data_IF_049219239606
#
_entry.id   IF_049219239606
#
_cell.length_a   1.000
_cell.length_b   1.000
_cell.length_c   1.000
_cell.angle_alpha   90.00
_cell.angle_beta   90.00
_cell.angle_gamma   90.00
#
_symmetry.space_group_name_H-M   'P 1'
#
loop_
_entity.id
_entity.type
_entity.pdbx_description
1 polymer ?
#
# COMPACT_ATOMS: atom_id res chain seq x y z
N UNK A 1 0.12 5.30 -25.23
CA UNK A 1 -1.18 4.71 -25.53
C UNK A 1 -1.77 5.20 -23.86
N UNK A 2 -2.76 5.56 -23.24
CA UNK A 2 -3.52 5.64 -22.28
C UNK A 2 -4.64 4.24 -22.23
N UNK A 3 -4.99 3.85 -21.22
CA UNK A 3 -6.11 2.61 -21.31
C UNK A 3 -7.40 3.40 -21.24
N UNK A 4 -8.27 2.75 -22.00
CA UNK A 4 -9.86 3.61 -21.61
C UNK A 4 -10.40 3.70 -20.34
N UNK A 5 -10.74 4.65 -19.87
CA UNK A 5 -11.19 4.76 -18.29
C UNK A 5 -12.24 3.86 -18.71
N UNK A 6 -12.16 3.40 -17.17
CA UNK A 6 -13.10 2.47 -16.91
C UNK A 6 -12.72 2.07 -14.94
N UNK A 7 -14.38 1.84 -14.08
CA UNK A 7 -14.24 1.97 -13.44
C UNK A 7 -13.46 0.83 -12.38
N UNK A 8 -12.81 -0.37 -13.14
CA UNK A 8 -11.73 -1.57 -12.67
C UNK A 8 -10.62 -0.19 -12.54
N UNK A 9 -10.13 0.50 -13.89
CA UNK A 9 -9.04 1.14 -13.92
C UNK A 9 -8.68 2.39 -12.35
N UNK A 10 -10.05 2.72 -12.56
CA UNK A 10 -10.44 3.50 -11.19
C UNK A 10 -10.11 3.16 -9.39
N UNK A 11 -10.65 1.66 -9.73
CA UNK A 11 -10.65 1.23 -8.62
C UNK A 11 -9.27 0.92 -8.14
N UNK A 12 -8.39 0.39 -9.20
CA UNK A 12 -7.28 0.30 -8.90
C UNK A 12 -5.94 0.97 -8.66
N UNK A 13 -6.54 2.47 -9.53
CA UNK A 13 -5.85 3.66 -8.75
C UNK A 13 -6.06 4.12 -7.61
N UNK A 14 -7.15 3.86 -7.13
CA UNK A 14 -7.72 4.42 -5.53
C UNK A 14 -6.84 3.44 -4.34
N UNK A 15 -6.41 2.30 -4.96
CA UNK A 15 -6.26 1.22 -4.12
C UNK A 15 -4.25 1.03 -4.20
N UNK A 16 -3.52 2.05 -5.34
CA UNK A 16 -2.49 2.23 -5.26
C UNK A 16 -2.40 3.79 -4.45
N UNK A 17 -3.27 4.60 -4.55
CA UNK A 17 -3.02 5.72 -3.54
C UNK A 17 -3.17 5.31 -2.06
N UNK A 18 -4.32 4.76 -1.72
CA UNK A 18 -3.94 3.85 -0.14
C UNK A 18 -2.99 3.11 0.12
N UNK A 19 -1.96 2.47 -0.94
CA UNK A 19 -1.22 1.88 -0.52
C UNK A 19 0.00 2.75 -0.21
N UNK A 20 0.11 4.08 -1.14
CA UNK A 20 1.31 4.96 -1.27
C UNK A 20 1.05 5.85 0.26
N UNK A 21 -0.08 6.16 0.65
CA UNK A 21 -0.60 6.82 2.01
C UNK A 21 0.26 6.10 2.99
N UNK A 22 -0.32 4.62 3.09
CA UNK A 22 -0.27 3.64 4.43
C UNK A 22 1.46 3.28 4.54
N UNK A 23 2.34 3.65 3.35
CA UNK A 23 3.72 3.25 3.33
C UNK A 23 4.79 4.26 3.25
N UNK A 24 4.05 5.39 2.84
CA UNK A 24 4.94 6.58 2.17
C UNK A 24 5.92 5.96 1.05
N UNK A 25 5.50 4.61 0.43
CA UNK A 25 6.32 4.77 -1.02
C UNK A 25 5.44 5.18 -2.44
N UNK A 26 5.75 5.37 -3.13
CA UNK A 26 5.68 6.15 -4.20
C UNK A 26 5.55 4.68 -5.00
N UNK A 27 4.83 4.56 -6.13
CA UNK A 27 5.31 3.49 -7.25
C UNK A 27 6.24 3.52 -7.94
N UNK A 28 6.75 5.00 -8.13
CA UNK A 28 7.63 5.39 -9.00
C UNK A 28 9.43 5.34 -8.08
N UNK A 29 9.17 5.09 -6.73
CA UNK A 29 10.35 5.11 -5.83
C UNK A 29 11.36 4.23 -6.74
N UNK A 30 12.51 4.67 -6.35
CA UNK A 30 13.71 3.64 -6.47
C UNK A 30 14.28 2.78 -6.77
N UNK A 31 13.39 2.18 -5.43
CA UNK A 31 13.76 0.84 -4.60
C UNK A 31 12.74 -0.54 -5.03
N UNK A 32 11.95 -0.17 -6.72
CA UNK A 32 11.35 -0.95 -7.15
C UNK A 32 11.94 -1.67 -8.74
N UNK A 33 12.93 -2.30 -8.30
CA UNK A 33 13.61 -2.77 -9.54
C UNK A 33 13.24 -4.32 -9.85
N UNK A 34 13.86 -4.72 -11.09
CA UNK A 34 13.73 -6.25 -11.45
C UNK A 34 12.32 -7.02 -11.49
N UNK A 35 11.15 -5.89 -11.61
CA UNK A 35 9.69 -6.41 -11.92
C UNK A 35 8.73 -5.97 -10.48
N UNK A 36 9.77 -5.79 -9.24
CA UNK A 36 8.93 -5.12 -8.34
C UNK A 36 7.98 -3.93 -8.76
N UNK A 37 7.26 -3.70 -7.75
CA UNK A 37 6.37 -2.68 -7.51
C UNK A 37 5.40 -2.65 -6.29
N UNK A 38 5.03 -1.30 -6.43
CA UNK A 38 4.13 -1.29 -4.65
C UNK A 38 3.48 -2.29 -3.62
N UNK A 39 2.33 -2.66 -4.73
CA UNK A 39 1.43 -4.11 -4.48
C UNK A 39 2.64 -5.19 -4.42
N UNK A 40 3.50 -5.75 -5.15
CA UNK A 40 3.79 -6.95 -4.76
C UNK A 40 4.65 -6.46 -3.41
N UNK A 41 5.59 -5.73 -3.44
CA UNK A 41 6.20 -5.26 -2.44
C UNK A 41 5.26 -6.21 -0.92
N UNK A 42 3.99 -4.62 -0.76
CA UNK A 42 3.22 -5.08 -0.06
C UNK A 42 2.86 -6.34 0.52
N UNK A 43 2.62 -6.95 -0.43
CA UNK A 43 1.97 -8.38 -0.36
C UNK A 43 3.08 -9.46 -0.16
N UNK A 44 4.18 -8.81 -0.40
CA UNK A 44 5.57 -9.70 0.23
C UNK A 44 5.92 -9.43 2.06
N UNK A 45 5.46 -8.35 2.50
CA UNK A 45 5.41 -8.14 3.76
C UNK A 45 4.22 -8.83 4.38
N UNK A 46 3.20 -8.88 4.02
CA UNK A 46 1.95 -9.41 4.57
C UNK A 46 1.86 -10.98 5.39
N UNK A 47 1.22 -11.25 6.37
CA UNK A 47 0.90 -10.46 7.36
C UNK A 47 2.19 -10.43 8.26
N UNK A 48 2.69 -10.93 8.68
CA UNK A 48 3.93 -11.01 9.62
C UNK A 48 5.00 -9.51 9.72
N UNK A 49 5.14 -9.34 8.61
CA UNK A 49 6.05 -7.77 8.76
C UNK A 49 5.45 -6.33 8.21
N UNK A 50 4.37 -6.72 7.95
CA UNK A 50 3.25 -5.71 7.31
C UNK A 50 3.63 -4.25 8.49
N UNK A 51 3.89 -4.13 9.74
CA UNK A 51 4.26 -3.13 10.32
C UNK A 51 5.82 -2.64 10.41
N UNK A 52 6.30 -3.53 9.34
CA UNK A 52 7.82 -2.66 9.08
C UNK A 52 7.31 -1.77 7.89
N UNK A 53 6.50 -1.86 7.22
CA UNK A 53 6.71 -1.30 5.91
C UNK A 53 5.34 -0.32 5.92
N UNK A 54 4.36 -0.33 7.04
CA UNK A 54 3.44 0.96 7.06
C UNK A 54 4.51 2.32 7.91
N UNK A 55 3.94 3.42 7.64
CA UNK A 55 4.56 4.38 8.08
C UNK A 55 4.53 4.71 9.14
N UNK A 56 5.78 4.78 10.29
CA UNK A 56 5.51 4.57 11.34
C UNK A 56 4.67 5.86 12.12
N UNK A 57 4.58 6.92 11.14
CA UNK A 57 3.58 7.95 11.83
C UNK A 57 1.79 7.79 12.40
N UNK A 58 1.63 6.67 11.40
CA UNK A 58 0.23 5.99 10.77
C UNK A 58 0.21 4.95 12.57
N UNK A 59 1.62 4.45 12.75
CA UNK A 59 1.73 3.48 13.63
C UNK A 59 1.47 4.17 15.33
N UNK A 60 2.03 5.50 15.69
CA UNK A 60 1.93 6.21 16.19
C UNK A 60 0.55 6.71 16.70
N UNK A 61 -0.25 7.42 15.79
CA UNK A 61 -1.47 7.76 16.14
C UNK A 61 -2.74 6.77 16.50
N UNK A 62 -2.09 5.44 16.65
CA UNK A 62 -2.83 4.28 16.72
C UNK A 62 -2.99 3.80 18.23
N UNK A 63 -2.55 4.76 19.34
CA UNK A 63 -2.25 4.64 20.52
C UNK A 63 -3.48 4.57 21.20
N UNK A 64 -5.18 4.53 20.58
CA UNK A 64 -6.13 4.47 20.78
C UNK A 64 -6.80 3.26 19.69
N UNK A 65 -6.46 1.65 20.02
CA UNK A 65 -6.97 0.80 19.35
C UNK A 65 -7.04 0.63 17.85
N UNK A 66 -6.00 0.42 17.21
CA UNK A 66 -6.12 -0.48 15.42
C UNK A 66 -6.53 -0.11 14.35
N UNK A 67 -5.98 0.37 13.30
CA UNK A 67 -6.76 0.50 11.93
C UNK A 67 -5.88 0.01 10.78
N UNK A 68 -5.12 -0.71 10.57
CA UNK A 68 -4.57 -1.48 9.30
C UNK A 68 -4.80 -3.43 9.35
N UNK A 69 -4.73 -3.10 10.39
CA UNK A 69 -4.99 -5.13 10.07
C UNK A 69 -6.32 -5.42 10.21
N UNK A 70 -6.95 -4.30 10.29
CA UNK A 70 -8.58 -4.64 10.12
C UNK A 70 -9.18 -4.41 8.14
N UNK A 71 -8.30 -3.40 7.76
CA UNK A 71 -8.69 -3.20 6.37
C UNK A 71 -7.89 -4.46 5.33
N UNK A 72 -7.44 -5.50 6.07
CA UNK A 72 -6.64 -6.48 5.21
C UNK A 72 -7.20 -8.18 6.05
N UNK A 73 -8.03 -7.79 6.76
CA UNK A 73 -8.70 -8.54 7.40
C UNK A 73 -10.04 -8.52 6.87
N UNK A 74 -10.58 -8.07 5.69
CA UNK A 74 -11.69 -8.29 5.15
C UNK A 74 -12.37 -9.28 3.87
#
# INVERSE_FOLDING_TARGET
VGGSVSTKGDVYSDGILILEMVTRKRPSDDMFVGGMNLPKWVRSAFPERIADIVDRRLLRDVNENICLVSFVNV
#
